data_IF_569552803845
#
_entry.id   IF_569552803845
#
_cell.length_a   1.000
_cell.length_b   1.000
_cell.length_c   1.000
_cell.angle_alpha   90.00
_cell.angle_beta   90.00
_cell.angle_gamma   90.00
#
_symmetry.space_group_name_H-M   'P 1'
#
loop_
_entity.id
_entity.type
_entity.pdbx_description
1 polymer ?
#
# COMPACT_ATOMS: atom_id res chain seq x y z
N UNK A 1 16.94 1.38 6.41
CA UNK A 1 15.22 2.03 6.70
C UNK A 1 14.16 0.94 6.30
N UNK A 2 13.78 1.03 6.76
CA UNK A 2 12.80 -0.04 6.48
C UNK A 2 11.24 0.53 5.60
N UNK A 3 10.70 -0.11 4.99
CA UNK A 3 10.01 0.19 3.93
C UNK A 3 8.61 -0.14 4.76
N UNK A 4 7.00 0.34 5.01
CA UNK A 4 5.95 0.62 5.51
C UNK A 4 4.68 -0.11 4.19
N UNK A 5 4.06 -0.81 4.95
CA UNK A 5 2.28 -1.64 4.43
C UNK A 5 2.12 -1.01 5.64
N UNK A 6 0.63 -0.13 5.11
CA UNK A 6 -0.20 0.62 5.75
C UNK A 6 -1.38 0.16 5.27
N UNK A 7 -2.07 -0.46 6.06
CA UNK A 7 -3.81 -1.07 5.45
C UNK A 7 -4.91 0.02 6.61
N UNK A 8 -5.83 0.19 5.50
CA UNK A 8 -6.78 0.59 6.15
C UNK A 8 -7.82 -0.13 6.84
N UNK A 9 -7.60 -0.15 8.59
CA UNK A 9 -8.42 -0.77 9.35
C UNK A 9 -10.32 -0.86 9.30
N UNK A 10 -10.57 0.09 8.21
CA UNK A 10 -12.22 1.32 8.48
C UNK A 10 -12.10 0.70 7.33
N UNK A 11 -11.59 0.69 6.22
CA UNK A 11 -12.89 0.16 5.02
C UNK A 11 -14.13 -0.25 5.21
N UNK A 12 -15.02 0.05 4.56
CA UNK A 12 -16.45 -0.15 4.77
C UNK A 12 -17.18 -0.71 3.43
N UNK A 13 -17.43 -2.17 3.23
CA UNK A 13 -17.75 -2.63 1.67
C UNK A 13 -19.65 -2.77 2.61
N UNK A 14 -20.51 -2.95 1.39
CA UNK A 14 -22.01 -2.48 1.52
C UNK A 14 -22.94 -3.25 2.25
N UNK A 15 -21.98 -4.84 2.53
CA UNK A 15 -23.04 -5.60 3.48
C UNK A 15 -22.33 -5.64 4.78
N UNK A 16 -21.37 -4.66 5.12
CA UNK A 16 -20.50 -4.33 6.20
C UNK A 16 -21.11 -4.62 7.44
N UNK A 17 -21.59 -5.42 8.27
CA UNK A 17 -22.58 -4.81 9.97
C UNK A 17 -21.90 -3.29 10.59
N UNK A 18 -22.96 -3.15 11.92
CA UNK A 18 -22.00 -1.62 12.50
C UNK A 18 -20.96 -2.08 13.00
N UNK A 19 -20.21 -2.97 13.08
CA UNK A 19 -19.02 -2.72 14.27
C UNK A 19 -17.85 -2.83 13.83
N UNK A 20 -16.92 -1.86 14.18
CA UNK A 20 -15.55 -1.41 13.42
C UNK A 20 -15.30 -3.25 13.07
N UNK A 21 -15.14 -3.98 14.40
CA UNK A 21 -14.92 -5.18 13.84
C UNK A 21 -15.75 -6.27 12.38
N UNK A 22 -16.49 -5.32 11.71
CA UNK A 22 -17.67 -6.03 10.77
C UNK A 22 -16.72 -5.93 9.71
N UNK A 23 -16.28 -4.64 9.34
CA UNK A 23 -15.70 -3.87 8.63
C UNK A 23 -14.38 -4.51 7.70
N UNK A 24 -14.39 -4.65 6.40
CA UNK A 24 -13.76 -5.27 5.21
C UNK A 24 -12.58 -4.93 5.78
N UNK A 25 -11.75 -3.74 5.75
CA UNK A 25 -10.56 -3.11 6.48
C UNK A 25 -9.84 -3.62 7.84
N UNK A 26 -10.85 -3.92 8.53
CA UNK A 26 -10.70 -4.75 9.88
C UNK A 26 -10.61 -6.41 9.43
N UNK A 27 -10.86 -6.82 8.54
CA UNK A 27 -11.12 -8.58 8.56
C UNK A 27 -9.58 -8.52 7.13
N UNK A 28 -9.76 -7.05 6.57
CA UNK A 28 -8.33 -7.78 5.30
C UNK A 28 -6.85 -7.07 6.46
N UNK A 29 -6.86 -6.45 6.97
CA UNK A 29 -5.64 -6.02 8.64
C UNK A 29 -5.65 -7.39 9.05
N UNK A 30 -6.51 -7.98 9.82
CA UNK A 30 -6.51 -8.79 10.55
C UNK A 30 -5.60 -10.64 9.72
N UNK A 31 -6.54 -10.82 8.47
CA UNK A 31 -5.44 -11.50 7.58
C UNK A 31 -4.07 -11.18 7.39
N UNK A 32 -3.81 -9.96 7.13
CA UNK A 32 -2.17 -10.00 6.81
C UNK A 32 -1.76 -9.99 7.87
N UNK A 33 -2.10 -9.19 9.45
CA UNK A 33 -1.59 -9.67 10.47
C UNK A 33 -1.22 -10.78 10.44
N UNK A 34 -2.07 -11.69 10.71
CA UNK A 34 -1.61 -13.36 10.66
C UNK A 34 -0.75 -13.84 9.72
N UNK A 35 -1.01 -13.56 8.73
CA UNK A 35 0.44 -14.12 7.62
C UNK A 35 1.50 -13.19 7.59
N UNK A 36 1.67 -12.40 8.38
CA UNK A 36 3.05 -11.25 8.32
C UNK A 36 4.14 -11.44 9.04
N UNK A 37 4.04 -12.59 9.26
CA UNK A 37 5.44 -12.97 10.55
C UNK A 37 6.05 -13.66 9.23
N UNK A 38 5.66 -14.62 8.75
CA UNK A 38 6.01 -16.14 7.98
C UNK A 38 5.95 -15.21 6.19
N UNK A 39 5.71 -14.01 6.05
CA UNK A 39 5.77 -13.30 5.14
C UNK A 39 7.55 -13.03 4.49
N UNK A 40 7.65 -12.92 3.36
CA UNK A 40 9.01 -12.34 2.47
C UNK A 40 9.16 -11.50 2.61
N UNK A 41 7.74 -10.47 2.74
CA UNK A 41 7.85 -9.04 3.21
C UNK A 41 8.56 -8.61 4.87
N UNK A 42 8.29 -9.55 5.65
CA UNK A 42 8.55 -9.21 6.75
C UNK A 42 10.56 -9.61 7.20
N UNK A 43 11.02 -10.85 6.48
CA UNK A 43 11.85 -11.33 6.20
C UNK A 43 12.63 -10.30 5.64
N UNK A 44 12.48 -8.86 4.44
CA UNK A 44 12.79 -8.49 4.10
C UNK A 44 12.94 -7.11 5.02
N UNK A 45 11.82 -6.84 6.04
CA UNK A 45 11.95 -5.72 6.87
C UNK A 45 10.98 -4.75 7.11
N UNK A 46 9.61 -5.46 6.14
CA UNK A 46 8.99 -4.27 6.14
C UNK A 46 8.19 -4.10 7.29
N UNK A 47 7.94 -3.38 7.19
CA UNK A 47 6.77 -2.44 8.62
C UNK A 47 5.45 -2.74 8.55
N UNK A 48 5.03 -3.25 9.00
CA UNK A 48 3.23 -3.53 9.30
C UNK A 48 2.73 -2.65 10.22
N UNK A 49 1.31 -1.42 9.31
CA UNK A 49 0.61 -0.67 9.67
C UNK A 49 -0.21 -0.83 9.78
N UNK A 50 -1.36 -0.70 10.87
CA UNK A 50 -3.12 -0.62 10.41
C UNK A 50 -3.13 0.83 10.53
N UNK A 51 -4.09 1.74 9.90
CA UNK A 51 -4.11 2.67 9.77
C UNK A 51 -5.88 3.15 9.69
N UNK A 52 -6.62 3.75 10.99
CA UNK A 52 -8.18 3.54 10.95
C UNK A 52 -8.89 4.73 10.08
N UNK A 53 -8.07 5.12 9.10
CA UNK A 53 -8.82 5.63 7.63
C UNK A 53 -7.68 6.55 6.96
N UNK A 54 -8.00 5.92 5.60
CA UNK A 54 -6.50 6.55 4.56
C UNK A 54 -7.72 7.68 3.40
N UNK A 55 -8.42 7.52 3.67
CA UNK A 55 -9.83 8.91 3.04
C UNK A 55 -10.18 8.47 1.45
N UNK A 56 -9.98 7.24 1.13
CA UNK A 56 -10.29 6.19 0.35
C UNK A 56 -11.71 5.77 0.44
N UNK A 57 -12.54 5.96 1.04
CA UNK A 57 -13.70 5.24 1.50
C UNK A 57 -14.46 4.67 0.03
N UNK A 58 -14.63 5.25 -1.26
CA UNK A 58 -15.15 5.10 -1.93
C UNK A 58 -14.09 3.64 -2.79
N UNK A 59 -13.09 3.38 -2.17
CA UNK A 59 -12.42 2.38 -2.70
C UNK A 59 -12.21 1.85 -2.27
N UNK A 60 -13.24 1.00 -1.27
CA UNK A 60 -12.54 -0.11 -0.05
C UNK A 60 -12.02 -1.64 -1.41
N UNK A 61 -10.78 -1.89 -0.64
CA UNK A 61 -9.90 -2.06 0.68
C UNK A 61 -8.67 -1.43 -0.11
N UNK A 62 -8.17 -0.71 1.13
CA UNK A 62 -6.97 0.29 0.56
C UNK A 62 -5.77 0.03 1.41
N UNK A 63 -4.84 -0.15 0.60
CA UNK A 63 -3.28 -0.04 1.15
C UNK A 63 -2.58 1.18 1.07
N UNK A 64 -1.26 0.90 1.47
CA UNK A 64 -0.04 2.10 0.30
C UNK A 64 1.24 1.05 1.22
N UNK A 65 2.00 1.19 0.71
CA UNK A 65 3.56 1.06 0.49
C UNK A 65 3.96 2.65 0.73
N UNK A 66 4.75 2.83 1.55
CA UNK A 66 5.84 3.80 1.77
C UNK A 66 6.97 3.34 2.01
N UNK A 67 8.34 4.56 1.65
CA UNK A 67 10.09 4.36 2.36
C UNK A 67 10.58 5.56 1.79
N UNK A 68 11.90 5.35 2.47
CA UNK A 68 12.24 7.06 2.44
C UNK A 68 13.08 6.57 1.06
N UNK A 69 12.99 7.51 0.44
CA UNK A 69 13.43 7.53 -0.86
C UNK A 69 13.13 6.66 -2.29
N UNK A 70 11.98 6.36 -1.64
CA UNK A 70 10.86 5.61 -2.60
C UNK A 70 9.56 6.39 -2.79
N UNK A 71 8.92 5.65 -3.90
CA UNK A 71 7.68 6.17 -4.19
C UNK A 71 6.61 5.95 -3.29
N UNK A 72 5.78 6.70 -2.72
CA UNK A 72 4.79 6.02 -1.86
C UNK A 72 3.33 5.47 -2.90
N UNK A 73 3.15 4.26 -3.08
CA UNK A 73 1.73 3.63 -3.62
C UNK A 73 0.83 3.49 -2.86
N UNK A 74 0.12 3.89 -3.74
CA UNK A 74 -1.44 3.53 -2.88
C UNK A 74 -2.83 2.77 -3.87
N UNK A 75 -3.00 1.64 -3.53
CA UNK A 75 -4.14 0.81 -3.59
C UNK A 75 -5.06 0.64 -3.16
N UNK A 76 -6.36 0.68 -4.03
CA UNK A 76 -7.87 0.35 -3.35
C UNK A 76 -8.53 -0.95 -3.83
N UNK A 77 -9.53 -0.92 -3.69
CA UNK A 77 -10.34 -2.32 -4.58
C UNK A 77 -10.28 -3.14 -4.17
N UNK A 78 -9.27 -3.81 -3.27
CA UNK A 78 -8.76 -5.15 -2.61
C UNK A 78 -10.18 -5.73 -2.20
N UNK A 79 -9.99 -7.04 -1.89
CA UNK A 79 -10.80 -7.69 -1.43
C UNK A 79 -10.29 -8.47 -0.21
N UNK A 80 -10.97 -8.36 0.93
CA UNK A 80 -10.50 -8.66 2.35
C UNK A 80 -10.13 -10.11 2.64
N UNK A 81 -11.20 -11.01 1.67
CA UNK A 81 -11.60 -12.62 1.51
C UNK A 81 -9.99 -13.01 0.50
N UNK A 82 -9.62 -12.57 -0.30
CA UNK A 82 -8.62 -12.96 -1.23
C UNK A 82 -7.12 -12.35 -1.61
N UNK A 83 -7.31 -11.33 -1.11
CA UNK A 83 -5.92 -10.58 -1.72
C UNK A 83 -4.42 -10.46 -0.64
N UNK A 84 -5.26 -10.62 0.52
CA UNK A 84 -3.74 -10.51 1.52
C UNK A 84 -2.42 -11.08 0.96
N UNK A 85 -2.60 -12.19 0.40
CA UNK A 85 -1.37 -13.03 -0.16
C UNK A 85 -0.61 -12.01 -1.21
N UNK A 86 -1.68 -11.71 -1.71
CA UNK A 86 -0.91 -10.66 -3.19
C UNK A 86 -0.46 -9.83 -2.27
N UNK A 87 -1.12 -9.09 -1.61
CA UNK A 87 -0.43 -7.81 -1.15
C UNK A 87 0.74 -7.50 0.05
N UNK A 88 0.71 -8.70 0.45
CA UNK A 88 2.56 -9.24 1.18
C UNK A 88 3.30 -9.71 -0.22
N UNK A 89 3.23 -10.09 -1.09
CA UNK A 89 3.53 -10.54 -2.24
C UNK A 89 4.26 -8.85 -2.79
N UNK A 90 3.40 -8.06 -2.65
CA UNK A 90 3.26 -7.17 -3.24
C UNK A 90 4.27 -5.56 -2.29
N UNK A 91 4.31 -6.08 -0.82
CA UNK A 91 5.25 -5.48 -0.27
C UNK A 91 6.62 -6.38 -0.27
N UNK A 92 6.55 -7.29 -0.29
CA UNK A 92 8.21 -7.78 -1.00
C UNK A 92 9.18 -7.44 -1.83
N UNK A 93 8.40 -7.29 -3.16
CA UNK A 93 8.67 -6.40 -4.48
C UNK A 93 8.75 -4.97 -4.01
N UNK A 94 8.03 -4.21 -3.25
CA UNK A 94 8.12 -3.28 -2.96
C UNK A 94 9.48 -2.65 -2.11
N UNK A 95 9.82 -3.73 -1.16
CA UNK A 95 10.85 -4.02 -0.53
C UNK A 95 12.27 -4.17 -1.41
N UNK A 96 12.25 -4.69 -2.46
CA UNK A 96 13.64 -5.07 -3.47
C UNK A 96 13.51 -4.01 -4.46
N UNK A 97 12.37 -3.14 -4.48
CA UNK A 97 12.40 -2.19 -6.06
C UNK A 97 13.64 -0.65 -5.00
N UNK A 98 14.16 -0.65 -6.11
CA UNK A 98 14.95 0.48 -5.41
C UNK A 98 14.48 1.99 -5.01
N UNK A 99 13.64 2.15 -5.96
CA UNK A 99 12.64 3.37 -5.81
C UNK A 99 11.12 3.31 -5.68
N UNK A 100 10.86 1.90 -5.34
CA UNK A 100 9.44 1.70 -4.58
C UNK A 100 8.62 1.29 -6.26
N UNK A 101 9.08 1.61 -7.67
CA UNK A 101 8.15 1.20 -8.69
C UNK A 101 7.95 -0.06 -8.59
N UNK A 102 7.22 -0.54 -9.10
CA UNK A 102 7.01 -2.19 -9.49
C UNK A 102 6.41 -2.38 -11.25
N UNK A 103 6.70 -2.96 -12.07
CA UNK A 103 6.27 -2.81 -13.11
C UNK A 103 4.59 -3.70 -13.26
N UNK A 104 3.84 -3.17 -14.14
CA UNK A 104 2.66 -3.86 -14.05
C UNK A 104 3.05 -4.88 -14.05
N UNK A 105 3.41 -5.53 -15.23
CA UNK A 105 3.23 -7.26 -15.61
C UNK A 105 3.91 -8.02 -14.34
N UNK A 106 4.82 -7.10 -13.29
CA UNK A 106 4.92 -7.87 -12.46
C UNK A 106 4.16 -7.65 -10.93
N UNK A 107 3.30 -7.31 -11.05
CA UNK A 107 2.22 -7.50 -10.41
C UNK A 107 1.64 -8.35 -10.04
N UNK A 108 0.52 -8.99 -9.13
CA UNK A 108 -0.41 -9.86 -9.23
C UNK A 108 -1.32 -9.27 -9.50
N UNK A 109 -2.65 -9.98 -9.99
CA UNK A 109 -3.49 -9.46 -11.50
C UNK A 109 -4.59 -8.03 -10.51
N UNK A 110 -5.02 -8.94 -8.86
CA UNK A 110 -5.91 -7.63 -7.95
C UNK A 110 -5.01 -6.22 -8.17
N UNK A 111 -3.55 -6.47 -8.31
CA UNK A 111 -3.19 -5.29 -7.63
C UNK A 111 -2.57 -4.29 -9.63
N UNK A 112 -3.27 -4.99 -10.34
CA UNK A 112 -2.46 -4.45 -11.86
C UNK A 112 -3.16 -3.04 -11.95
N UNK A 113 -4.78 -2.87 -11.25
CA UNK A 113 -5.97 -1.86 -11.87
C UNK A 113 -6.09 -0.77 -10.69
N UNK A 114 -6.03 -2.03 -9.65
CA UNK A 114 -6.43 -1.18 -8.45
C UNK A 114 -5.61 0.24 -7.79
N UNK A 115 -4.96 0.94 -8.61
CA UNK A 115 -3.68 1.36 -8.49
C UNK A 115 -4.42 3.15 -8.37
N UNK A 116 -4.35 3.61 -7.10
CA UNK A 116 -5.43 4.91 -6.76
C UNK A 116 -4.22 6.47 -6.89
N UNK A 117 -2.70 5.75 -6.54
CA UNK A 117 -1.78 6.90 -7.04
C UNK A 117 -0.78 6.17 -6.78
N UNK A 118 0.43 7.32 -7.29
CA UNK A 118 2.20 6.99 -7.24
C UNK A 118 2.14 8.58 -6.49
N UNK A 119 2.88 9.02 -5.57
CA UNK A 119 4.19 10.02 -5.22
C UNK A 119 5.48 9.79 -4.99
N UNK A 120 5.80 11.01 -5.63
CA UNK A 120 7.52 10.47 -5.55
C UNK A 120 8.42 11.26 -4.50
N UNK A 121 9.36 10.56 -4.29
CA UNK A 121 9.94 10.51 -2.48
C UNK A 121 10.27 12.74 -2.56
N UNK A 122 9.92 12.43 -1.53
CA UNK A 122 10.49 13.97 -1.43
C UNK A 122 12.22 14.47 -2.11
N UNK A 123 12.07 15.71 -2.64
CA UNK A 123 13.33 16.17 -3.55
C UNK A 123 13.79 15.37 -4.91
N UNK A 124 12.34 14.02 -4.93
CA UNK A 124 12.87 13.81 -6.02
C UNK A 124 13.15 14.04 -7.61
N UNK A 125 14.07 13.92 -8.34
CA UNK A 125 14.88 13.83 -9.15
C UNK A 125 14.84 12.73 -10.57
N UNK A 126 13.68 13.33 -11.36
CA UNK A 126 13.10 11.81 -12.18
C UNK A 126 12.27 12.07 -12.94
N UNK A 127 12.23 10.75 -14.25
CA UNK A 127 11.66 11.41 -15.05
C UNK A 127 10.32 11.60 -15.01
N UNK A 128 9.32 11.55 -14.20
CA UNK A 128 7.92 11.73 -13.72
C UNK A 128 7.88 12.83 -12.44
N UNK A 129 8.96 13.48 -12.57
CA UNK A 129 8.83 15.10 -11.19
C UNK A 129 9.25 15.88 -12.75
N UNK A 130 8.46 16.56 -12.74
CA UNK A 130 8.62 17.84 -13.93
C UNK A 130 9.32 18.89 -13.62
N UNK A 131 10.49 19.30 -14.26
CA UNK A 131 11.34 20.22 -14.04
C UNK A 131 11.00 21.40 -14.18
N UNK A 132 9.98 21.86 -14.74
CA UNK A 132 9.63 22.86 -15.57
C UNK A 132 8.21 23.49 -14.23
N UNK A 133 8.15 22.50 -13.30
CA UNK A 133 7.09 23.33 -12.71
C UNK A 133 7.34 22.55 -10.85
N UNK A 134 8.82 22.54 -10.86
CA UNK A 134 9.26 22.14 -9.79
C UNK A 134 9.88 22.99 -8.96
N UNK A 135 10.26 23.48 -7.76
CA UNK A 135 10.75 24.43 -6.96
C UNK A 135 11.10 24.27 -5.97
N UNK A 136 12.74 23.86 -5.75
CA UNK A 136 12.74 23.22 -4.42
C UNK A 136 13.49 24.95 -3.69
N UNK A 137 13.18 25.60 -2.58
CA UNK A 137 13.45 26.45 -1.78
C UNK A 137 14.16 26.31 -0.91
N UNK A 138 15.20 26.61 -0.63
CA UNK A 138 16.19 26.50 0.68
C UNK A 138 15.59 27.12 1.57
N UNK A 139 15.56 25.98 2.84
CA UNK A 139 15.51 26.58 4.32
C UNK A 139 16.07 27.95 4.76
#
# INVERSE_FOLDING_TARGET
MHPTLSVCTRCKEKDDGPSDIDRAGYRLTTLIHSKFLDSEAAKLGVTLRGIRCMSQCKRPCVIALSGLSKYTLLFGDLVASAHANDILHLAAQYANSSDGLIRLSDRARPLRKGILGRVPPIKAENELVDPNFTLFLNP
#
